data_IF_478643668801
#
_entry.id   IF_478643668801
#
_cell.length_a   1.000
_cell.length_b   1.000
_cell.length_c   1.000
_cell.angle_alpha   90.00
_cell.angle_beta   90.00
_cell.angle_gamma   90.00
#
_symmetry.space_group_name_H-M   'P 1'
#
loop_
_entity.id
_entity.type
_entity.pdbx_description
1 polymer ?
#
# COMPACT_ATOMS: atom_id res chain seq x y z
N UNK A 1 -5.26 -10.09 2.15
CA UNK A 1 -3.68 -9.73 2.68
C UNK A 1 -3.31 -10.94 1.16
N UNK A 2 -2.05 -9.88 0.84
CA UNK A 2 -0.89 -11.17 -0.50
C UNK A 2 -0.35 -12.09 0.43
N UNK A 3 0.00 -13.00 -0.63
CA UNK A 3 0.23 -14.48 -0.05
C UNK A 3 1.74 -14.24 0.24
N UNK A 4 2.17 -14.75 1.22
CA UNK A 4 4.06 -14.62 1.43
C UNK A 4 4.65 -15.41 0.41
N UNK A 5 4.14 -16.04 -0.55
CA UNK A 5 4.86 -16.98 -2.24
C UNK A 5 5.00 -15.99 -2.85
N UNK A 6 3.88 -14.62 -3.05
CA UNK A 6 3.63 -13.62 -4.19
C UNK A 6 4.89 -12.69 -3.43
N UNK A 7 5.11 -12.32 -1.59
CA UNK A 7 6.12 -11.10 -1.54
C UNK A 7 7.41 -12.13 -1.60
N UNK A 8 7.15 -13.04 -1.50
CA UNK A 8 9.04 -13.99 -1.45
C UNK A 8 9.61 -13.56 -3.19
N UNK A 9 8.64 -14.26 -3.88
CA UNK A 9 8.88 -14.48 -5.47
C UNK A 9 9.29 -12.52 -6.10
N UNK A 10 8.34 -11.98 -5.67
CA UNK A 10 8.30 -10.47 -5.62
C UNK A 10 9.51 -9.49 -5.20
N UNK A 11 10.29 -9.67 -3.85
CA UNK A 11 11.43 -9.37 -3.49
C UNK A 11 12.34 -10.08 -4.14
N UNK A 12 12.65 -11.81 -4.60
CA UNK A 12 13.47 -11.88 -5.11
C UNK A 12 13.70 -11.91 -6.57
N UNK A 13 13.34 -10.89 -6.93
CA UNK A 13 13.08 -10.59 -8.39
C UNK A 13 13.21 -8.73 -8.15
N UNK A 14 12.84 -8.25 -7.05
CA UNK A 14 13.31 -6.85 -7.03
C UNK A 14 15.10 -6.83 -6.57
N UNK A 15 15.55 -7.63 -5.81
CA UNK A 15 16.91 -8.34 -5.87
C UNK A 15 17.61 -8.21 -6.78
N UNK A 16 17.49 -9.40 -7.87
CA UNK A 16 17.55 -9.75 -9.28
C UNK A 16 18.17 -8.86 -9.66
N UNK A 17 17.57 -7.45 -9.79
CA UNK A 17 17.93 -6.56 -11.11
C UNK A 17 19.25 -5.94 -10.38
N UNK A 18 19.92 -6.01 -8.72
CA UNK A 18 21.31 -5.91 -8.48
C UNK A 18 20.53 -4.66 -7.46
N UNK A 19 19.23 -4.78 -7.09
CA UNK A 19 19.14 -3.91 -5.99
C UNK A 19 19.58 -4.51 -4.73
N UNK A 20 20.55 -4.09 -3.32
CA UNK A 20 20.91 -4.39 -2.10
C UNK A 20 20.05 -4.39 -1.41
N UNK A 21 18.49 -3.58 -1.48
CA UNK A 21 17.86 -3.87 -0.54
C UNK A 21 16.30 -3.89 -1.35
N UNK A 22 15.43 -4.72 -0.98
CA UNK A 22 13.72 -4.31 -1.75
C UNK A 22 12.69 -4.43 -0.41
N UNK A 23 11.84 -4.12 -0.56
CA UNK A 23 10.59 -3.87 0.83
C UNK A 23 9.42 -3.53 -0.22
N UNK A 24 8.30 -4.60 0.30
CA UNK A 24 7.16 -4.32 0.01
C UNK A 24 6.38 -3.45 0.79
N UNK A 25 5.19 -2.53 0.96
CA UNK A 25 4.83 -2.24 1.64
C UNK A 25 3.21 -2.47 1.13
N UNK A 26 2.58 -2.38 2.03
CA UNK A 26 1.28 -2.94 1.79
C UNK A 26 0.02 -2.00 2.53
N UNK A 27 -1.05 -1.43 2.00
CA UNK A 27 -2.33 -0.39 3.05
C UNK A 27 -3.24 -1.07 2.59
N UNK A 28 -3.95 -1.12 3.31
CA UNK A 28 -5.62 -0.75 3.62
C UNK A 28 -6.26 -0.29 4.58
N UNK A 29 -7.01 0.91 4.06
CA UNK A 29 -7.57 2.31 4.71
C UNK A 29 -8.92 2.03 4.59
N UNK A 30 -9.79 1.16 5.50
CA UNK A 30 -11.14 1.84 5.70
C UNK A 30 -11.18 3.21 6.16
N UNK A 31 -12.02 3.89 5.61
CA UNK A 31 -12.60 5.29 5.57
C UNK A 31 -13.86 5.49 5.86
N UNK A 32 -14.59 6.01 6.30
CA UNK A 32 -16.00 6.57 6.47
C UNK A 32 -16.36 7.82 6.98
N UNK A 33 -17.29 8.82 6.42
CA UNK A 33 -17.39 9.83 6.53
C UNK A 33 -18.80 10.13 7.01
N UNK A 34 -19.28 10.99 7.85
CA UNK A 34 -20.75 11.63 8.11
C UNK A 34 -20.99 12.95 7.74
N UNK A 35 -21.79 13.95 6.90
CA UNK A 35 -21.98 14.94 6.77
C UNK A 35 -23.35 15.07 7.02
N UNK A 36 -23.46 16.10 8.70
CA UNK A 36 -24.81 16.24 8.71
C UNK A 36 -25.02 18.23 8.40
N UNK A 37 -26.18 18.73 7.69
CA UNK A 37 -26.68 19.90 7.72
C UNK A 37 -27.74 20.10 8.20
N UNK A 38 -27.66 21.12 9.50
CA UNK A 38 -29.05 21.60 10.10
C UNK A 38 -29.60 20.57 11.13
N UNK A 39 -28.91 19.47 11.42
CA UNK A 39 -29.54 18.54 12.41
C UNK A 39 -29.85 17.11 11.19
N UNK A 40 -29.91 17.31 10.15
CA UNK A 40 -30.45 16.11 9.31
C UNK A 40 -28.87 15.66 8.49
N UNK A 41 -29.27 14.67 8.56
CA UNK A 41 -27.90 13.15 7.81
C UNK A 41 -27.66 13.79 6.15
N UNK A 42 -26.80 14.45 5.85
CA UNK A 42 -26.85 14.78 4.30
C UNK A 42 -26.08 13.53 3.71
N UNK A 43 -25.19 13.22 4.27
CA UNK A 43 -24.03 12.30 3.63
C UNK A 43 -23.39 11.47 4.46
N UNK A 44 -23.86 9.72 3.95
CA UNK A 44 -22.82 8.82 4.90
C UNK A 44 -21.77 8.05 3.17
N UNK A 45 -20.50 8.53 3.66
CA UNK A 45 -19.96 7.65 2.47
C UNK A 45 -18.87 6.93 3.54
N UNK A 46 -18.65 5.56 2.88
CA UNK A 46 -17.76 4.43 3.69
C UNK A 46 -17.29 4.01 2.32
N UNK A 47 -15.85 3.76 2.32
CA UNK A 47 -14.80 3.24 1.24
C UNK A 47 -13.76 2.61 1.98
N UNK A 48 -12.81 2.25 1.13
CA UNK A 48 -12.06 1.61 1.14
C UNK A 48 -10.54 1.84 0.32
N UNK A 49 -9.48 1.78 0.74
CA UNK A 49 -8.09 2.47 -0.07
C UNK A 49 -7.45 0.92 -0.05
N UNK A 50 -6.68 0.73 -0.77
CA UNK A 50 -5.86 -0.24 -1.04
C UNK A 50 -5.02 -0.32 -2.04
N UNK A 51 -3.66 -0.27 -1.77
CA UNK A 51 -2.39 0.05 -2.23
C UNK A 51 -0.61 -0.92 -1.92
N UNK A 52 -0.01 -1.11 -2.62
CA UNK A 52 1.21 -1.60 -2.52
C UNK A 52 2.58 -0.77 -3.29
N UNK A 53 3.21 -0.51 -2.23
CA UNK A 53 4.63 0.25 -2.94
C UNK A 53 5.74 -0.97 -2.50
N UNK A 54 6.63 -0.53 -4.11
CA UNK A 54 7.59 -1.74 -3.90
C UNK A 54 8.74 -0.50 -4.13
N UNK A 55 10.15 -0.68 -3.18
CA UNK A 55 10.84 -0.03 -3.00
C UNK A 55 12.46 -0.84 -2.89
N UNK A 56 12.89 -0.51 -3.76
CA UNK A 56 14.44 -0.83 -4.41
C UNK A 56 15.81 0.70 -4.09
N UNK A 57 16.75 -0.20 -3.25
CA UNK A 57 18.08 0.33 -2.81
C UNK A 57 19.34 -0.34 -3.36
N UNK A 58 20.01 0.96 -4.44
CA UNK A 58 21.33 0.30 -4.15
C UNK A 58 22.85 1.17 -4.12
N UNK A 59 22.95 1.15 -2.84
CA UNK A 59 23.83 1.92 -1.76
C UNK A 59 22.78 2.94 -1.49
N UNK A 60 22.74 3.92 -1.73
CA UNK A 60 21.75 5.17 -1.02
C UNK A 60 20.60 5.83 -2.23
N UNK A 61 20.96 5.12 -3.32
CA UNK A 61 20.21 5.99 -4.12
C UNK A 61 18.99 4.77 -4.18
N UNK A 62 17.63 5.03 -4.73
CA UNK A 62 16.67 4.43 -4.96
C UNK A 62 16.54 3.82 -6.37
N UNK A 63 16.73 2.84 -6.83
CA UNK A 63 16.49 2.20 -7.81
C UNK A 63 14.83 2.65 -8.59
#
# INVERSE_FOLDING_TARGET
>A
MLSNSLIEMTLHEALSTGADFAEIFCEETKHSSLRMVNGDLDQALSGMDSGIGLRLWRGEQSL
#
